data_IF_837659953324
#
_entry.id   IF_837659953324
#
_cell.length_a   1.000
_cell.length_b   1.000
_cell.length_c   1.000
_cell.angle_alpha   90.00
_cell.angle_beta   90.00
_cell.angle_gamma   90.00
#
_symmetry.space_group_name_H-M   'P 1'
#
loop_
_entity.id
_entity.type
_entity.pdbx_description
1 polymer ?
#
# COMPACT_ATOMS: atom_id res chain seq x y z
N UNK A 1 8.51 -9.84 -9.04
CA UNK A 1 7.74 -8.44 -8.38
C UNK A 1 7.15 -8.63 -7.51
N UNK A 2 7.56 -8.91 -5.89
CA UNK A 2 6.26 -9.17 -4.81
C UNK A 2 6.98 -9.04 -3.65
N UNK A 3 8.06 -9.93 -3.38
CA UNK A 3 9.01 -9.39 -2.65
C UNK A 3 8.80 -8.13 -1.85
N UNK A 4 9.15 -6.52 -2.63
CA UNK A 4 9.38 -5.27 -2.07
C UNK A 4 8.42 -5.06 -1.11
N UNK A 5 7.10 -5.13 -1.13
CA UNK A 5 6.03 -4.56 -0.51
C UNK A 5 6.08 -4.91 1.11
N UNK A 6 6.31 -6.36 1.16
CA UNK A 6 6.41 -6.94 2.60
C UNK A 6 7.48 -6.59 3.20
N UNK A 7 8.11 -5.73 3.21
CA UNK A 7 9.54 -5.29 3.76
C UNK A 7 8.90 -3.89 4.48
N UNK A 8 8.15 -3.58 4.09
CA UNK A 8 7.86 -1.88 4.40
C UNK A 8 6.43 -1.76 5.40
N UNK A 9 6.21 -2.96 5.43
CA UNK A 9 4.92 -2.72 6.30
C UNK A 9 5.29 -3.11 7.93
N UNK A 10 5.61 -2.82 9.22
CA UNK A 10 5.82 -3.11 9.90
C UNK A 10 5.13 -3.86 10.95
N UNK A 11 4.99 -4.97 11.66
CA UNK A 11 4.42 -5.56 12.74
C UNK A 11 3.23 -6.59 11.92
N UNK A 12 3.29 -7.34 10.54
CA UNK A 12 2.21 -8.54 10.53
C UNK A 12 1.89 -7.97 9.07
N UNK A 13 2.30 -8.24 7.84
CA UNK A 13 2.29 -7.83 6.34
C UNK A 13 0.49 -7.65 6.21
N UNK A 14 0.15 -6.19 6.04
CA UNK A 14 -1.11 -5.72 5.74
C UNK A 14 -1.90 -6.58 4.67
N UNK A 15 -1.12 -7.01 3.69
CA UNK A 15 -1.47 -7.77 2.73
C UNK A 15 -1.75 -9.32 2.97
N UNK A 16 -0.31 -10.03 3.78
CA UNK A 16 -0.73 -11.25 4.16
C UNK A 16 -1.58 -11.41 4.81
N UNK A 17 -2.37 -10.96 5.64
CA UNK A 17 -3.98 -11.08 5.89
C UNK A 17 -4.45 -11.35 5.33
N UNK A 18 -4.32 -10.80 4.50
CA UNK A 18 -5.69 -11.16 2.89
C UNK A 18 -4.87 -12.62 2.04
N UNK A 19 -5.95 -13.45 2.77
CA UNK A 19 -5.97 -14.76 2.23
C UNK A 19 -6.26 -15.09 0.93
N UNK A 20 -7.19 -14.30 0.14
CA UNK A 20 -7.40 -14.35 -1.35
C UNK A 20 -6.79 -13.14 -2.19
N UNK A 21 -6.46 -13.73 -3.13
CA UNK A 21 -5.55 -12.98 -4.18
C UNK A 21 -5.88 -11.39 -4.75
N UNK A 22 -8.00 -11.37 -4.47
CA UNK A 22 -7.72 -10.22 -4.92
C UNK A 22 -7.80 -8.90 -3.68
N UNK A 23 -8.28 -9.31 -2.44
CA UNK A 23 -7.92 -8.15 -1.33
C UNK A 23 -6.21 -7.95 -1.38
N UNK A 24 -5.44 -9.35 -1.37
CA UNK A 24 -4.21 -8.98 -1.20
C UNK A 24 -3.60 -7.90 -2.55
N UNK A 25 -3.81 -8.28 -3.55
CA UNK A 25 -3.33 -7.28 -4.96
C UNK A 25 -4.08 -5.74 -4.32
N UNK A 26 -4.99 -5.65 -4.07
CA UNK A 26 -6.06 -4.38 -3.59
C UNK A 26 -4.88 -3.29 -2.53
N UNK A 27 -4.50 -4.32 -1.36
CA UNK A 27 -3.21 -3.47 -0.40
C UNK A 27 -2.20 -3.04 -1.42
N UNK A 28 -1.56 -4.09 -2.32
CA UNK A 28 -0.50 -3.72 -2.39
C UNK A 28 -0.70 -2.54 -3.61
N UNK A 29 -1.60 -2.73 -4.32
CA UNK A 29 -1.93 -1.14 -5.44
C UNK A 29 -2.24 0.10 -4.40
N UNK A 30 -3.13 -0.23 -3.34
CA UNK A 30 -3.03 1.04 -2.13
C UNK A 30 -1.47 1.52 -1.67
N UNK A 31 -0.65 0.16 -1.28
CA UNK A 31 0.39 0.64 -0.47
C UNK A 31 1.14 1.80 -1.36
N UNK A 32 1.34 1.57 -3.28
CA UNK A 32 2.01 2.67 -3.96
C UNK A 32 2.13 3.46 -3.68
N UNK A 33 3.25 4.13 -3.77
CA UNK A 33 3.49 5.53 -3.78
C UNK A 33 3.02 6.32 -4.66
N UNK A 34 2.47 7.75 -4.42
CA UNK A 34 1.81 8.83 -4.85
C UNK A 34 1.91 9.66 -4.43
N UNK A 35 2.56 11.05 -4.30
CA UNK A 35 2.63 12.28 -4.11
C UNK A 35 1.42 13.12 -4.99
N UNK A 36 0.97 12.79 -5.58
CA UNK A 36 0.08 13.89 -6.48
C UNK A 36 -1.62 13.79 -5.41
N UNK A 37 -1.89 12.65 -5.06
CA UNK A 37 -2.94 12.24 -4.70
C UNK A 37 -3.15 11.61 -3.59
N UNK A 38 -3.91 11.94 -2.38
CA UNK A 38 -4.51 11.11 -0.77
C UNK A 38 -4.63 10.12 -1.19
N UNK A 39 -5.06 9.24 0.03
CA UNK A 39 -5.49 7.75 0.22
C UNK A 39 -7.46 7.76 -0.44
N UNK A 40 -7.81 8.34 0.24
CA UNK A 40 -9.27 8.93 -0.51
C UNK A 40 -9.21 9.17 -2.03
N UNK A 41 -8.97 10.47 -2.04
CA UNK A 41 -8.94 10.28 -3.88
C UNK A 41 -8.40 8.65 -4.79
N UNK A 42 -7.54 8.12 -4.11
CA UNK A 42 -7.06 7.07 -5.45
C UNK A 42 -8.07 6.07 -4.49
N UNK A 43 -8.81 5.52 -3.62
CA UNK A 43 -9.61 4.94 -3.07
C UNK A 43 -11.04 5.00 -4.03
N UNK A 44 -11.37 6.09 -3.62
CA UNK A 44 -12.75 6.27 -5.05
C UNK A 44 -12.41 6.49 -6.16
N UNK A 45 -12.12 5.95 -7.04
CA UNK A 45 -11.25 4.90 -7.99
C UNK A 45 -11.80 3.33 -8.28
N UNK A 46 -11.23 3.00 -6.64
CA UNK A 46 -11.67 1.46 -6.84
C UNK A 46 -12.58 0.68 -7.06
N UNK A 47 -13.55 0.01 -8.17
CA UNK A 47 -14.55 -0.23 -8.12
C UNK A 47 -14.73 -1.97 -8.11
N UNK A 48 -13.87 -2.88 -7.80
CA UNK A 48 -13.67 -4.17 -7.78
C UNK A 48 -15.10 -4.49 -6.59
N UNK A 49 -14.68 -3.94 -5.44
CA UNK A 49 -15.95 -4.22 -4.32
C UNK A 49 -15.53 -3.88 -3.03
N UNK A 50 -16.21 -3.70 -2.18
CA UNK A 50 -16.32 -3.76 -0.92
C UNK A 50 -15.07 -3.87 0.04
N UNK A 51 -14.44 -5.53 -0.37
CA UNK A 51 -13.50 -5.78 0.35
C UNK A 51 -12.09 -5.14 -0.37
N UNK A 52 -12.32 -5.44 -1.78
CA UNK A 52 -10.89 -4.73 -2.35
C UNK A 52 -10.88 -3.06 -1.66
N UNK A 53 -11.99 -1.98 -1.81
CA UNK A 53 -11.84 -0.88 -1.10
C UNK A 53 -11.23 -0.44 -0.05
N UNK A 54 -11.36 -1.88 0.75
CA UNK A 54 -11.12 -1.72 2.52
C UNK A 54 -9.27 -2.23 2.81
N UNK A 55 -9.24 -3.25 1.75
CA UNK A 55 -7.80 -3.22 1.87
C UNK A 55 -6.70 -2.68 0.91
N UNK A 56 -7.54 -1.93 0.04
CA UNK A 56 -6.87 -1.00 -0.72
C UNK A 56 -6.29 0.20 0.81
N UNK A 57 -7.57 0.87 0.94
CA UNK A 57 -7.67 2.33 1.85
C UNK A 57 -6.27 2.09 3.29
N UNK A 58 -6.66 0.59 3.70
CA UNK A 58 -5.77 0.62 4.76
C UNK A 58 -4.64 0.61 4.34
N UNK A 59 -3.70 -0.50 3.65
CA UNK A 59 -2.36 -0.35 3.33
C UNK A 59 -2.25 0.97 2.64
N UNK A 60 -2.83 1.88 2.03
CA UNK A 60 -2.69 3.05 1.57
C UNK A 60 -2.01 3.85 2.98
N UNK A 61 -2.91 3.98 3.24
CA UNK A 61 -2.86 5.35 4.79
C UNK A 61 -1.95 4.31 5.69
N UNK A 62 -1.36 3.25 6.05
CA UNK A 62 -0.19 2.68 6.61
C UNK A 62 0.69 3.24 6.25
N UNK A 63 1.20 2.71 4.69
CA UNK A 63 2.21 3.14 3.71
C UNK A 63 2.33 4.77 3.46
N UNK A 64 1.62 5.54 3.58
CA UNK A 64 1.43 7.19 3.77
C UNK A 64 2.27 7.41 5.31
N UNK A 65 1.36 6.98 6.48
CA UNK A 65 1.82 7.37 7.55
C UNK A 65 3.55 6.89 8.02
N UNK A 66 3.62 5.44 7.29
CA UNK A 66 4.97 4.96 7.31
C UNK A 66 6.14 5.65 6.46
N UNK A 67 6.40 6.88 5.67
CA UNK A 67 6.34 7.37 4.60
C UNK A 67 6.80 8.95 5.69
N UNK A 68 5.23 9.31 5.76
CA UNK A 68 5.14 10.72 7.11
C UNK A 68 6.11 10.48 8.35
N UNK A 69 6.23 9.29 8.61
CA UNK A 69 6.39 9.28 10.42
C UNK A 69 8.18 9.01 10.06
N UNK A 70 8.69 8.29 8.84
CA UNK A 70 10.48 8.43 8.78
C UNK A 70 11.23 9.26 8.73
N UNK A 71 11.05 9.72 10.30
CA UNK A 71 12.63 10.27 11.00
C UNK A 71 13.12 8.82 11.59
N UNK A 72 12.98 7.79 10.79
CA UNK A 72 13.69 6.14 11.04
C UNK A 72 14.41 5.50 9.64
N UNK A 73 15.77 6.42 9.60
CA UNK A 73 16.62 5.88 8.82
C UNK A 73 16.09 5.37 7.48
N UNK A 74 16.41 6.30 6.47
CA UNK A 74 16.46 6.15 4.62
C UNK A 74 16.87 4.63 4.00
N UNK A 75 15.70 3.82 3.72
CA UNK A 75 16.12 3.54 2.17
C UNK A 75 15.41 3.71 1.35
N UNK A 76 16.27 5.13 0.78
CA UNK A 76 15.73 5.85 -0.67
C UNK A 76 15.46 4.90 -1.88
N UNK A 77 14.25 4.11 -2.17
CA UNK A 77 13.94 3.63 -3.32
C UNK A 77 13.31 4.25 -4.07
N UNK A 78 14.12 4.67 -5.17
CA UNK A 78 14.21 5.15 -6.21
C UNK A 78 13.47 3.62 -7.17
N UNK A 79 12.33 3.99 -7.59
CA UNK A 79 11.58 2.98 -8.30
C UNK A 79 11.81 3.22 -10.01
N UNK A 80 12.62 3.65 -10.31
CA UNK A 80 12.76 4.05 -11.64
C UNK A 80 12.08 2.63 -12.85
N UNK A 81 10.91 3.29 -13.32
CA UNK A 81 10.11 2.54 -14.23
C UNK A 81 10.96 2.44 -15.54
N UNK A 82 11.07 1.46 -15.93
CA UNK A 82 11.84 0.77 -17.61
C UNK A 82 10.74 -0.54 -17.50
#
# INVERSE_FOLDING_TARGET
MFEKVEYLLPEGNSSAKYKHPVPRKCCFDGARFNNDETCEQRVARVTIGPICIRAFNECCILSSQLRDGNSFKHKHLHLGQH
#
